data_IF_362451256574
#
_entry.id   IF_362451256574
#
_cell.length_a   1.000
_cell.length_b   1.000
_cell.length_c   1.000
_cell.angle_alpha   90.00
_cell.angle_beta   90.00
_cell.angle_gamma   90.00
#
_symmetry.space_group_name_H-M   'P 1'
#
loop_
_entity.id
_entity.type
_entity.pdbx_description
1 polymer ?
#
# COMPACT_ATOMS: atom_id res chain seq x y z
N UNK A 1 -11.15 -13.42 3.98
CA UNK A 1 -11.46 -12.40 5.24
C UNK A 1 -10.67 -11.26 5.53
N UNK A 2 -10.68 -10.12 5.63
CA UNK A 2 -9.54 -9.15 6.23
C UNK A 2 -9.13 -9.50 7.23
N UNK A 3 -7.93 -9.37 7.41
CA UNK A 3 -7.08 -9.71 8.96
C UNK A 3 -6.61 -8.51 8.88
N UNK A 4 -7.42 -7.56 10.46
CA UNK A 4 -7.08 -6.33 11.37
C UNK A 4 -5.74 -6.23 11.66
N UNK A 5 -5.05 -7.48 11.79
CA UNK A 5 -3.76 -7.23 12.89
C UNK A 5 -2.54 -7.14 11.62
N UNK A 6 -2.77 -7.75 10.70
CA UNK A 6 -2.03 -7.97 9.51
C UNK A 6 -1.80 -6.48 8.80
N UNK A 7 -3.30 -5.75 8.69
CA UNK A 7 -3.85 -4.41 8.19
C UNK A 7 -3.02 -4.10 8.94
N UNK A 8 -3.04 -3.64 9.98
CA UNK A 8 -2.47 -2.47 10.98
C UNK A 8 -0.71 -3.03 11.10
N UNK A 9 -0.24 -3.71 11.26
CA UNK A 9 0.87 -4.49 11.30
C UNK A 9 1.93 -3.70 9.48
N UNK A 10 1.21 -4.23 8.53
CA UNK A 10 1.38 -3.50 7.62
C UNK A 10 1.12 -1.93 7.46
N UNK A 11 0.30 -1.30 7.77
CA UNK A 11 0.42 0.17 8.10
C UNK A 11 1.44 0.90 9.36
N UNK A 12 1.61 0.34 9.96
CA UNK A 12 2.37 0.81 10.78
C UNK A 12 4.06 0.87 10.75
N UNK A 13 4.33 -0.20 9.72
CA UNK A 13 5.80 -0.40 8.76
C UNK A 13 6.25 0.77 8.07
N UNK A 14 4.94 0.84 7.44
CA UNK A 14 5.08 1.72 6.17
C UNK A 14 4.78 3.48 6.84
N UNK A 15 4.36 3.57 7.90
CA UNK A 15 4.67 4.71 8.69
C UNK A 15 5.70 5.29 9.43
N UNK A 16 6.29 4.29 9.65
CA UNK A 16 7.93 4.53 10.13
C UNK A 16 9.04 5.04 9.34
N UNK A 17 9.10 4.81 7.83
CA UNK A 17 9.79 4.92 6.48
C UNK A 17 8.88 6.48 6.36
N UNK A 18 10.35 7.43 6.34
CA UNK A 18 9.77 8.65 5.65
C UNK A 18 9.82 8.72 4.10
N UNK A 19 9.18 9.03 3.59
CA UNK A 19 9.35 9.09 1.91
C UNK A 19 8.43 10.53 1.59
N UNK A 20 9.12 11.33 2.05
CA UNK A 20 8.75 12.69 1.58
C UNK A 20 9.74 12.38 0.07
N UNK A 21 8.85 13.30 -0.77
CA UNK A 21 9.48 12.84 -2.48
C UNK A 21 10.52 14.11 -2.07
N UNK A 22 11.69 13.07 -2.99
CA UNK A 22 11.90 12.40 -3.58
C UNK A 22 12.29 10.73 -2.98
N UNK A 23 11.96 10.72 -1.81
CA UNK A 23 12.71 9.36 -1.36
C UNK A 23 11.35 8.55 -1.03
N UNK A 24 10.60 8.19 -1.47
CA UNK A 24 9.59 7.19 -1.62
C UNK A 24 9.79 5.91 -1.77
N UNK A 25 10.95 5.00 -2.34
CA UNK A 25 11.08 3.97 -2.97
C UNK A 25 11.17 3.06 -2.27
N UNK A 26 11.20 3.64 -0.82
CA UNK A 26 11.79 2.38 0.53
C UNK A 26 10.33 1.86 0.71
N UNK A 27 9.38 2.76 0.58
CA UNK A 27 7.74 2.27 0.80
C UNK A 27 7.69 1.24 0.51
N UNK A 28 7.88 0.99 -0.61
CA UNK A 28 7.37 -0.76 -1.61
C UNK A 28 8.18 -1.74 -1.02
N UNK A 29 9.39 -1.88 -0.43
CA UNK A 29 10.21 -2.71 0.15
C UNK A 29 9.60 -3.94 0.74
N UNK A 30 8.92 -3.10 2.12
CA UNK A 30 8.09 -4.25 2.61
C UNK A 30 6.81 -4.99 1.90
N UNK A 31 5.86 -4.06 1.04
CA UNK A 31 5.21 -4.71 0.37
C UNK A 31 5.26 -5.34 -0.58
N UNK A 32 6.40 -5.34 -1.68
CA UNK A 32 6.75 -6.56 -2.50
C UNK A 32 6.46 -7.55 -2.53
N UNK A 33 7.26 -8.31 -1.20
CA UNK A 33 6.76 -9.81 -1.02
C UNK A 33 5.35 -10.11 -0.92
N UNK A 34 4.76 -9.24 -0.15
CA UNK A 34 3.47 -9.70 0.28
C UNK A 34 2.43 -10.08 -1.30
N UNK A 35 2.42 -8.50 -1.76
CA UNK A 35 2.04 -8.44 -3.25
C UNK A 35 2.68 -9.99 -4.23
N UNK A 36 3.86 -9.81 -4.52
CA UNK A 36 4.16 -11.23 -5.31
C UNK A 36 3.75 -12.26 -4.64
N UNK A 37 3.88 -12.92 -3.36
CA UNK A 37 3.22 -13.94 -2.87
C UNK A 37 1.59 -14.72 -3.09
N UNK A 38 1.04 -13.31 -3.42
CA UNK A 38 -0.34 -13.07 -3.55
C UNK A 38 -0.46 -13.45 -5.45
N UNK A 39 0.78 -13.61 -5.95
CA UNK A 39 0.45 -13.69 -7.23
C UNK A 39 0.39 -12.35 -7.99
N UNK A 40 0.93 -11.01 -7.86
CA UNK A 40 0.86 -9.72 -8.57
C UNK A 40 1.94 -9.54 -8.82
N UNK A 41 2.14 -8.99 -10.13
CA UNK A 41 3.67 -9.03 -11.07
C UNK A 41 3.65 -7.79 -10.98
N UNK A 42 5.25 -7.37 -10.44
CA UNK A 42 5.51 -6.37 -10.01
C UNK A 42 6.16 -5.41 -11.01
N UNK A 43 6.00 -4.34 -11.53
CA UNK A 43 6.76 -3.09 -12.55
C UNK A 43 6.86 -2.19 -12.14
N UNK A 44 7.98 -1.16 -12.07
CA UNK A 44 8.09 0.38 -11.66
C UNK A 44 8.72 0.84 -13.33
N UNK A 45 8.19 2.09 -13.71
CA UNK A 45 7.73 2.97 -14.86
C UNK A 45 9.39 3.72 -14.36
N UNK A 46 9.64 4.97 -15.41
CA UNK A 46 10.37 5.61 -15.48
C UNK A 46 10.56 6.66 -14.66
N UNK A 47 9.20 6.73 -13.65
CA UNK A 47 8.67 8.15 -13.33
C UNK A 47 8.90 7.22 -11.49
N UNK A 48 9.45 6.30 -11.39
CA UNK A 48 9.63 5.68 -10.32
C UNK A 48 7.74 4.99 -9.70
N UNK A 49 6.67 5.17 -10.44
CA UNK A 49 5.54 4.86 -9.98
C UNK A 49 5.51 3.37 -9.93
N UNK A 50 5.47 2.32 -9.14
CA UNK A 50 4.81 1.00 -8.97
C UNK A 50 3.72 0.63 -9.73
N UNK A 51 4.05 -0.51 -10.67
CA UNK A 51 2.64 -0.81 -11.27
C UNK A 51 2.53 -2.61 -10.93
N UNK A 52 1.04 -2.66 -10.49
CA UNK A 52 1.25 -4.19 -10.13
C UNK A 52 0.20 -4.45 -11.17
N UNK A 53 0.10 -5.96 -11.92
CA UNK A 53 -1.53 -6.52 -12.23
C UNK A 53 -1.16 -7.90 -11.48
N UNK A 54 -2.22 -7.99 -11.67
CA UNK A 54 -2.94 -9.19 -10.71
C UNK A 54 -3.68 -9.69 -11.94
N UNK A 55 -3.58 -11.64 -12.58
CA UNK A 55 -4.68 -11.80 -13.34
C UNK A 55 -5.44 -12.34 -12.48
N UNK A 56 -7.11 -11.78 -13.13
CA UNK A 56 -8.13 -12.44 -12.83
C UNK A 56 -8.37 -14.08 -12.49
N UNK A 57 -8.79 -14.65 -11.84
CA UNK A 57 -9.27 -16.20 -11.64
C UNK A 57 -10.98 -16.47 -11.49
N UNK A 58 -11.11 -17.53 -11.05
CA UNK A 58 -12.14 -18.33 -11.55
C UNK A 58 -13.46 -17.77 -12.59
N UNK A 59 -14.23 -17.56 -11.88
CA UNK A 59 -16.08 -16.66 -13.01
C UNK A 59 -15.70 -15.60 -13.37
N UNK A 60 -14.98 -14.89 -12.59
CA UNK A 60 -14.38 -13.31 -13.15
C UNK A 60 -13.14 -13.29 -14.10
N UNK A 61 -12.86 -14.22 -13.71
CA UNK A 61 -11.10 -14.13 -14.58
C UNK A 61 -11.00 -13.04 -15.91
N UNK A 62 -12.17 -12.95 -16.96
CA UNK A 62 -12.41 -12.56 -18.00
C UNK A 62 -13.45 -11.14 -18.06
N UNK A 63 -13.63 -10.30 -16.66
CA UNK A 63 -14.33 -9.20 -16.85
C UNK A 63 -13.48 -8.20 -16.61
N UNK A 64 -13.69 -6.79 -16.90
CA UNK A 64 -12.93 -5.11 -17.41
C UNK A 64 -12.20 -5.47 -15.43
N UNK A 65 -10.83 -5.10 -15.88
CA UNK A 65 -10.24 -4.85 -15.15
C UNK A 65 -10.52 -3.63 -13.18
N UNK A 66 -10.35 -4.36 -12.35
CA UNK A 66 -10.24 -2.81 -11.17
C UNK A 66 -9.03 -2.08 -10.79
N UNK A 67 -8.58 -0.77 -10.74
CA UNK A 67 -7.81 -0.32 -10.72
C UNK A 67 -7.54 0.24 -9.06
N UNK A 68 -6.85 -0.56 -8.26
CA UNK A 68 -6.46 0.17 -6.81
C UNK A 68 -5.22 1.21 -6.71
N UNK A 69 -5.62 2.53 -7.25
CA UNK A 69 -4.44 3.38 -6.62
C UNK A 69 -4.53 3.67 -5.30
N UNK A 70 -3.16 3.93 -4.71
CA UNK A 70 -2.49 5.10 -4.21
C UNK A 70 -1.55 5.46 -4.15
N UNK A 71 -0.67 6.86 -3.15
CA UNK A 71 0.42 7.40 -3.24
C UNK A 71 1.46 6.97 -2.17
N UNK A 72 2.82 6.85 -2.32
CA UNK A 72 3.13 6.65 -1.40
C UNK A 72 4.33 7.84 -0.64
N UNK A 73 4.01 9.08 -1.21
CA UNK A 73 4.94 10.14 -0.46
C UNK A 73 3.98 10.74 0.43
N UNK A 74 4.71 11.68 1.26
CA UNK A 74 4.09 12.19 2.49
C UNK A 74 4.02 13.86 2.12
N UNK A 75 3.17 14.95 2.87
CA UNK A 75 3.32 15.99 2.00
C UNK A 75 3.94 17.17 3.08
N UNK A 76 4.84 16.14 4.73
CA UNK A 76 5.87 16.55 4.95
C UNK A 76 6.83 15.08 5.49
N UNK A 77 8.42 15.85 5.46
CA UNK A 77 9.26 14.65 6.29
C UNK A 77 9.25 14.60 7.34
N UNK A 78 9.11 12.87 7.58
CA UNK A 78 8.53 11.84 8.78
C UNK A 78 9.67 11.27 9.45
N UNK A 79 11.08 11.60 9.37
CA UNK A 79 12.48 11.27 9.70
C UNK A 79 12.30 10.83 11.39
N UNK A 80 12.09 9.67 11.62
CA UNK A 80 12.26 8.96 12.90
C UNK A 80 10.61 9.44 13.46
N UNK A 81 9.45 9.42 13.46
CA UNK A 81 8.59 9.31 13.41
C UNK A 81 7.76 8.14 13.95
N UNK A 82 7.44 7.96 14.97
CA UNK A 82 6.90 6.90 15.85
C UNK A 82 5.26 6.79 16.07
N UNK A 83 4.77 5.58 15.40
CA UNK A 83 3.18 5.67 15.14
C UNK A 83 3.23 5.07 17.00
N UNK A 84 2.10 5.96 17.39
CA UNK A 84 0.99 5.56 18.85
C UNK A 84 -0.31 5.32 18.27
N UNK A 85 -0.46 3.92 19.32
CA UNK A 85 -1.69 3.68 19.43
C UNK A 85 -2.26 3.33 20.37
N UNK A 86 -3.26 4.72 20.47
CA UNK A 86 -4.05 5.32 21.44
C UNK A 86 -5.84 5.56 21.36
N UNK A 87 -6.68 5.33 21.98
CA UNK A 87 -7.97 5.16 21.80
C UNK A 87 -8.33 4.40 20.47
N UNK A 88 -8.10 3.17 20.04
CA UNK A 88 -8.51 2.79 18.89
C UNK A 88 -8.42 3.75 17.73
N UNK A 89 -7.21 4.54 17.79
CA UNK A 89 -6.56 5.17 16.29
C UNK A 89 -4.98 4.88 17.07
N UNK A 90 -4.41 5.40 15.40
CA UNK A 90 -3.07 5.62 15.27
C UNK A 90 -3.18 6.63 14.77
N UNK A 91 -2.25 7.26 15.86
CA UNK A 91 -1.45 8.90 16.10
C UNK A 91 0.21 8.90 16.15
N UNK A 92 0.11 10.17 15.92
CA UNK A 92 1.74 10.36 15.72
C UNK A 92 2.19 10.74 16.98
N UNK A 93 3.43 10.81 17.16
CA UNK A 93 4.38 10.92 18.21
C UNK A 93 4.01 12.67 18.70
N UNK A 94 4.36 13.20 17.89
CA UNK A 94 4.28 14.67 17.79
C UNK A 94 5.34 15.04 17.15
N UNK A 95 6.37 14.43 16.28
CA UNK A 95 7.56 14.92 16.18
C UNK A 95 7.58 15.40 14.70
N UNK A 96 6.53 15.29 14.06
CA UNK A 96 6.13 15.68 12.70
C UNK A 96 4.52 14.61 12.41
N UNK A 97 4.25 14.75 11.24
CA UNK A 97 2.60 14.40 10.75
C UNK A 97 2.91 12.75 10.89
N UNK A 98 1.81 12.40 10.86
CA UNK A 98 1.52 11.01 11.29
C UNK A 98 1.95 10.36 9.25
N UNK A 99 1.83 11.09 8.04
CA UNK A 99 1.81 10.71 7.00
C UNK A 99 0.77 9.35 6.75
N UNK A 100 -0.59 9.35 7.15
CA UNK A 100 -1.68 8.40 6.70
C UNK A 100 -1.97 8.80 5.59
N UNK A 101 -2.05 9.77 5.00
CA UNK A 101 -2.76 9.51 4.00
C UNK A 101 -1.35 10.39 3.09
N UNK A 102 -1.32 8.71 1.93
CA UNK A 102 -2.17 8.36 1.67
C UNK A 102 -1.80 6.47 1.74
N UNK A 103 -0.61 6.36 2.83
CA UNK A 103 -0.15 5.15 3.35
C UNK A 103 -1.11 4.25 3.72
N UNK A 104 -2.30 4.77 4.09
CA UNK A 104 -3.58 4.13 4.62
C UNK A 104 -4.34 3.33 3.54
N UNK A 105 -4.19 4.22 2.43
CA UNK A 105 -5.00 3.67 1.43
C UNK A 105 -3.73 2.24 0.90
N UNK A 106 -2.88 2.86 0.95
CA UNK A 106 -1.85 1.82 1.03
C UNK A 106 -1.63 0.25 1.05
N UNK A 107 -2.12 0.56 2.93
CA UNK A 107 -2.01 -0.63 3.69
C UNK A 107 -3.16 -1.37 2.93
N UNK A 108 -4.59 -0.50 2.97
CA UNK A 108 -5.61 -1.13 2.56
C UNK A 108 -5.71 -2.12 1.34
N UNK A 109 -4.63 -1.60 -0.03
CA UNK A 109 -4.62 -2.26 -1.25
C UNK A 109 -4.39 -3.82 -0.40
N UNK A 110 -2.93 -3.61 -0.02
CA UNK A 110 -1.99 -5.01 0.42
C UNK A 110 -2.97 -5.70 1.12
N UNK A 111 -3.76 -5.25 1.92
CA UNK A 111 -4.47 -6.37 3.01
C UNK A 111 -5.66 -7.23 1.86
N UNK A 112 -6.37 -6.04 1.17
CA UNK A 112 -7.65 -6.61 0.21
C UNK A 112 -6.74 -7.85 -1.15
N UNK A 113 -5.56 -7.20 -1.36
CA UNK A 113 -5.36 -8.53 -2.60
C UNK A 113 -4.77 -9.79 -1.33
N UNK A 114 -3.68 -9.51 -0.38
CA UNK A 114 -3.86 -10.52 0.87
C UNK A 114 -4.80 -11.12 0.92
N UNK A 115 -5.71 -11.25 1.57
CA UNK A 115 -7.43 -11.59 2.23
C UNK A 115 -8.38 -12.10 0.83
N UNK A 116 -7.94 -11.31 -0.31
CA UNK A 116 -8.77 -12.60 -1.28
C UNK A 116 -8.17 -13.62 -1.72
N UNK A 117 -6.51 -13.28 -1.34
CA UNK A 117 -5.40 -14.76 -2.36
C UNK A 117 -5.73 -16.00 -1.71
N UNK A 118 -5.95 -15.20 0.20
CA UNK A 118 -5.64 -16.23 1.08
C UNK A 118 -6.93 -17.42 1.32
N UNK A 119 -8.05 -16.85 0.98
CA UNK A 119 -9.47 -17.20 0.73
C UNK A 119 -9.77 -17.78 -0.30
N UNK A 120 -9.01 -17.73 -1.33
CA UNK A 120 -9.08 -18.34 -2.83
C UNK A 120 -10.53 -18.32 -3.21
N UNK A 121 -10.57 -16.82 -3.77
CA UNK A 121 -11.78 -16.02 -3.93
C UNK A 121 -11.89 -15.34 -5.31
N UNK A 122 -12.25 -16.18 -6.40
CA UNK A 122 -12.61 -15.78 -7.53
C UNK A 122 -12.77 -13.78 -7.74
N UNK A 123 -11.86 -13.18 -8.35
CA UNK A 123 -11.77 -12.15 -8.88
C UNK A 123 -11.16 -11.69 -10.07
N UNK A 124 -12.04 -10.45 -10.56
CA UNK A 124 -11.62 -10.29 -12.13
C UNK A 124 -9.86 -9.44 -11.68
N UNK A 125 -9.53 -9.32 -12.94
CA UNK A 125 -7.78 -8.28 -13.42
C UNK A 125 -7.88 -7.58 -12.32
N UNK A 126 -7.12 -7.27 -11.47
CA UNK A 126 -6.60 -6.10 -10.52
C UNK A 126 -5.08 -5.30 -11.06
N UNK A 127 -5.38 -4.05 -10.90
CA UNK A 127 -4.55 -3.09 -11.77
C UNK A 127 -4.19 -2.59 -10.07
N UNK A 128 -2.84 -2.37 -9.88
CA UNK A 128 -2.58 -1.82 -8.58
C UNK A 128 -1.31 -0.73 -9.02
N UNK A 129 -1.56 0.79 -8.43
CA UNK A 129 -0.64 1.30 -8.74
C UNK A 129 -0.26 2.31 -7.92
N UNK A 130 0.73 2.84 -7.15
CA UNK A 130 1.54 3.23 -5.87
C UNK A 130 2.20 4.69 -6.89
N UNK A 131 1.50 5.58 -6.70
CA UNK A 131 2.64 7.00 -7.48
C UNK A 131 3.03 7.69 -6.39
N UNK A 132 4.26 8.31 -7.00
CA UNK A 132 5.39 8.98 -6.05
C UNK A 132 5.13 10.42 -6.60
N UNK A 133 5.37 11.40 -5.65
CA UNK A 133 5.08 12.89 -5.39
C UNK A 133 3.71 13.59 -5.82
N UNK A 134 2.48 12.89 -5.09
CA UNK A 134 1.10 13.40 -5.23
C UNK A 134 1.14 14.80 -5.23
N UNK A 135 1.89 15.01 -3.44
CA UNK A 135 1.52 15.86 -2.57
C UNK A 135 2.42 17.44 -3.46
N UNK A 136 3.50 17.02 -4.22
CA UNK A 136 4.22 17.67 -4.42
C UNK A 136 3.70 18.55 -6.28
N UNK A 137 2.74 18.09 -6.40
CA UNK A 137 2.10 18.26 -7.74
C UNK A 137 2.08 17.79 -8.77
#
# INVERSE_FOLDING_TARGET
>A
MINSDRLLETFLSILRIDSYYPNEDPVIEPLRPKLEAAGVQLSTDAHRNVLGFWPGNGELAEQDPIMLCGHTDTVWPTPGMEPVIRDHAVHTDGSSVLGADDKAAVAAIVEAVEAIADAGLPHPPVEVLFTVGEEVG
#
